data_IF_470200122244
#
_entry.id   IF_470200122244
#
_cell.length_a   1.000
_cell.length_b   1.000
_cell.length_c   1.000
_cell.angle_alpha   90.00
_cell.angle_beta   90.00
_cell.angle_gamma   90.00
#
_symmetry.space_group_name_H-M   'P 1'
#
loop_
_entity.id
_entity.type
_entity.pdbx_description
1 polymer ?
#
# COMPACT_ATOMS: atom_id res chain seq x y z
N UNK A 1 22.73 25.37 -6.62
CA UNK A 1 22.77 25.61 -5.04
C UNK A 1 23.00 24.24 -4.73
N UNK A 2 23.96 24.34 -4.37
CA UNK A 2 24.18 22.20 -3.78
C UNK A 2 23.44 22.17 -2.44
N UNK A 3 22.41 21.35 -2.29
CA UNK A 3 21.79 20.79 -1.17
C UNK A 3 22.69 20.15 -0.14
N UNK A 4 23.97 20.78 0.84
CA UNK A 4 24.14 19.97 1.71
C UNK A 4 24.31 18.68 1.95
N UNK A 5 25.47 17.79 1.79
CA UNK A 5 25.28 16.32 2.08
C UNK A 5 24.61 15.75 3.41
N UNK A 6 24.09 16.81 4.50
CA UNK A 6 23.44 16.07 5.69
C UNK A 6 21.94 16.48 5.57
N UNK A 7 21.36 17.46 4.80
CA UNK A 7 20.11 17.40 4.48
C UNK A 7 19.63 16.13 4.00
N UNK A 8 20.63 15.78 3.29
CA UNK A 8 20.56 13.94 2.45
C UNK A 8 20.32 13.12 3.61
N UNK A 9 21.71 12.88 4.65
CA UNK A 9 22.06 12.15 5.21
C UNK A 9 20.88 11.92 6.82
N UNK A 10 20.31 13.15 7.11
CA UNK A 10 19.63 13.37 8.02
C UNK A 10 17.85 12.90 7.52
N UNK A 11 17.80 13.08 6.43
CA UNK A 11 16.65 12.49 5.65
C UNK A 11 16.54 11.18 5.24
N UNK A 12 17.88 10.41 5.11
CA UNK A 12 18.15 8.94 4.98
C UNK A 12 18.23 8.54 6.59
N UNK A 13 18.98 8.84 7.22
CA UNK A 13 18.73 8.38 8.36
C UNK A 13 17.36 8.18 9.46
N UNK A 14 16.24 9.03 8.99
CA UNK A 14 15.56 9.08 9.35
C UNK A 14 14.46 8.30 8.01
N UNK A 15 14.91 8.09 6.91
CA UNK A 15 14.14 6.65 6.00
C UNK A 15 14.64 5.51 6.74
N UNK A 16 15.92 5.12 6.86
CA UNK A 16 16.30 4.38 7.65
C UNK A 16 16.15 3.45 8.69
N UNK A 17 15.96 4.40 9.49
CA UNK A 17 15.12 4.16 11.11
C UNK A 17 14.29 3.58 10.49
N UNK A 18 12.84 3.93 9.79
CA UNK A 18 11.67 3.96 9.93
C UNK A 18 11.76 2.45 9.21
N UNK A 19 12.78 2.09 8.25
CA UNK A 19 12.42 0.49 7.93
C UNK A 19 13.17 -0.09 8.40
N UNK A 20 13.73 -0.06 9.57
CA UNK A 20 14.18 -0.81 11.00
C UNK A 20 13.19 -1.08 11.95
N UNK A 21 12.27 0.16 12.66
CA UNK A 21 11.33 -0.12 12.97
C UNK A 21 10.09 -0.98 13.34
N UNK A 22 10.14 -0.90 12.04
CA UNK A 22 8.73 -1.81 11.58
C UNK A 22 8.86 -3.18 11.95
N UNK A 23 10.18 -4.13 11.98
CA UNK A 23 10.72 -5.15 12.16
C UNK A 23 10.40 -5.04 13.77
N UNK A 24 10.68 -4.35 14.47
CA UNK A 24 11.09 -4.70 16.50
C UNK A 24 9.46 -4.43 16.29
N UNK A 25 8.93 -3.34 15.87
CA UNK A 25 7.52 -3.55 16.61
C UNK A 25 6.56 -4.66 16.53
N UNK A 26 6.50 -5.54 15.65
CA UNK A 26 6.51 -7.58 15.14
C UNK A 26 6.34 -7.96 16.80
N UNK A 27 7.68 -8.00 17.03
CA UNK A 27 8.33 -8.81 17.88
C UNK A 27 8.17 -8.60 19.12
N UNK A 28 7.74 -6.83 19.56
CA UNK A 28 7.84 -6.53 21.25
C UNK A 28 5.99 -6.49 21.30
N UNK A 29 5.21 -6.61 20.33
CA UNK A 29 3.76 -6.77 20.27
C UNK A 29 3.51 -7.97 20.74
N UNK A 30 4.30 -9.09 20.27
CA UNK A 30 4.22 -10.51 20.48
C UNK A 30 4.47 -10.42 21.84
N UNK A 31 5.46 -10.03 22.93
CA UNK A 31 5.67 -9.73 23.96
C UNK A 31 5.17 -9.39 25.12
N UNK A 32 4.51 -8.51 24.66
CA UNK A 32 3.28 -7.58 25.50
C UNK A 32 1.89 -8.53 25.52
N UNK A 33 1.07 -9.14 24.09
CA UNK A 33 0.42 -9.62 24.06
C UNK A 33 0.39 -10.90 25.38
N UNK A 34 1.74 -11.38 25.22
CA UNK A 34 1.66 -12.56 26.47
C UNK A 34 2.57 -11.68 27.67
N UNK A 35 2.50 -10.86 27.99
CA UNK A 35 2.26 -10.29 29.58
C UNK A 35 1.07 -9.71 29.71
N UNK A 36 0.28 -9.15 28.90
CA UNK A 36 -1.29 -8.70 29.25
C UNK A 36 -1.97 -9.71 29.93
N UNK A 37 -2.16 -10.73 29.08
CA UNK A 37 -2.62 -12.07 28.85
C UNK A 37 -2.14 -12.64 30.64
N UNK A 38 -1.33 -12.46 31.21
CA UNK A 38 -1.34 -12.73 32.30
C UNK A 38 -1.33 -11.73 33.99
N UNK A 39 -1.53 -10.67 33.02
CA UNK A 39 -1.83 -9.56 34.10
C UNK A 39 -3.35 -9.82 34.60
N UNK A 40 -4.26 -9.87 33.27
CA UNK A 40 -5.57 -9.91 33.47
C UNK A 40 -6.00 -11.03 34.25
N UNK A 41 -5.23 -12.46 34.42
CA UNK A 41 -5.70 -13.42 34.78
C UNK A 41 -5.34 -13.04 36.58
N UNK A 42 -4.81 -11.44 36.85
CA UNK A 42 -3.83 -11.98 38.44
C UNK A 42 -4.86 -10.57 39.57
N UNK A 43 -5.20 -9.56 38.99
CA UNK A 43 -6.42 -8.29 40.10
C UNK A 43 -7.08 -7.74 39.53
N UNK A 44 -8.76 -7.87 40.41
CA UNK A 44 -9.66 -6.95 40.34
C UNK A 44 -9.66 -5.78 41.36
N UNK A 45 -9.88 -4.66 40.83
CA UNK A 45 -10.28 -3.38 41.81
C UNK A 45 -9.62 -2.87 42.97
N UNK A 46 -8.79 -1.71 42.97
CA UNK A 46 -9.37 -0.66 43.69
C UNK A 46 -8.53 0.68 43.93
N UNK A 47 -8.88 1.85 43.24
CA UNK A 47 -8.54 3.27 43.69
C UNK A 47 -8.69 4.03 42.82
N UNK A 48 -9.76 5.23 43.31
CA UNK A 48 -9.74 5.94 41.98
C UNK A 48 -9.63 7.28 42.64
N UNK A 49 -8.83 7.81 44.12
CA UNK A 49 -8.49 9.46 44.40
C UNK A 49 -7.55 9.80 44.10
N UNK A 50 -6.64 8.67 44.68
CA UNK A 50 -4.61 8.92 44.83
C UNK A 50 -4.49 9.13 43.55
N UNK A 51 -5.10 8.83 42.13
CA UNK A 51 -4.36 8.47 40.68
C UNK A 51 -4.34 9.78 40.56
N UNK A 52 -5.16 10.96 40.61
CA UNK A 52 -5.28 12.26 40.12
C UNK A 52 -4.16 12.74 41.08
N UNK A 53 -3.77 12.77 41.52
CA UNK A 53 -2.60 13.86 41.82
C UNK A 53 -0.86 13.37 41.14
N UNK A 54 -1.26 12.06 41.11
CA UNK A 54 -0.02 11.15 40.92
C UNK A 54 0.33 11.38 39.27
N UNK A 55 -0.80 11.21 38.35
CA UNK A 55 -0.98 11.34 36.78
C UNK A 55 -0.62 12.93 36.56
N UNK A 56 -0.87 13.96 37.78
CA UNK A 56 -0.59 15.22 37.43
C UNK A 56 0.77 15.39 37.41
N UNK A 57 1.74 14.77 38.52
CA UNK A 57 2.96 15.03 38.52
C UNK A 57 3.65 14.07 37.71
N UNK A 58 3.24 13.17 37.20
CA UNK A 58 3.95 12.38 36.15
C UNK A 58 3.71 13.31 34.51
N UNK A 59 2.40 13.68 34.41
CA UNK A 59 2.45 14.65 32.84
C UNK A 59 3.87 16.10 33.07
N UNK A 60 3.71 16.53 34.07
CA UNK A 60 4.43 17.48 34.33
C UNK A 60 6.18 16.93 34.30
N UNK A 61 6.67 16.22 34.61
CA UNK A 61 8.08 15.41 34.46
C UNK A 61 8.02 15.28 33.42
N UNK A 62 6.84 15.22 32.55
CA UNK A 62 7.27 14.05 30.91
C UNK A 62 7.15 15.29 30.29
N UNK A 63 6.15 16.26 30.30
CA UNK A 63 6.59 17.91 29.64
C UNK A 63 8.03 18.53 30.17
N UNK A 64 8.13 18.47 30.87
CA UNK A 64 10.02 18.61 31.60
C UNK A 64 10.93 18.22 30.88
N UNK A 65 10.50 16.81 30.86
CA UNK A 65 11.70 15.69 30.04
C UNK A 65 11.67 16.14 28.57
N UNK A 66 10.68 15.87 28.04
CA UNK A 66 10.30 16.52 26.45
C UNK A 66 10.78 17.80 26.11
N UNK A 67 10.60 19.02 26.74
CA UNK A 67 11.09 20.00 26.26
C UNK A 67 12.09 20.37 26.42
N UNK A 68 13.61 19.44 27.69
CA UNK A 68 14.86 19.28 27.71
C UNK A 68 15.22 18.15 26.53
N UNK A 69 14.66 17.33 26.03
CA UNK A 69 15.03 16.59 24.77
C UNK A 69 15.28 17.62 23.55
N UNK A 70 13.83 18.08 23.62
CA UNK A 70 13.68 19.15 22.22
C UNK A 70 14.61 19.95 22.86
N UNK A 71 15.24 20.75 24.08
CA UNK A 71 16.69 21.86 23.75
C UNK A 71 17.61 21.07 23.40
N UNK A 72 17.91 20.10 23.64
CA UNK A 72 19.19 19.20 24.14
C UNK A 72 19.41 19.46 22.18
N UNK A 73 18.33 18.34 21.68
CA UNK A 73 18.83 18.23 20.25
C UNK A 73 18.88 18.89 19.69
N UNK A 74 18.25 20.70 19.49
CA UNK A 74 18.24 21.28 18.84
C UNK A 74 19.82 22.29 19.09
N UNK A 75 20.14 22.48 19.94
CA UNK A 75 21.13 22.49 20.25
C UNK A 75 22.72 21.80 19.84
N UNK A 76 22.41 20.33 20.02
CA UNK A 76 23.43 19.22 19.26
C UNK A 76 23.25 19.51 17.71
N UNK A 77 22.30 19.90 16.74
CA UNK A 77 22.14 20.33 15.67
C UNK A 77 23.02 21.59 15.50
N UNK A 78 22.47 22.53 16.25
CA UNK A 78 23.51 24.06 15.75
C UNK A 78 24.58 23.77 15.84
N UNK A 79 25.32 23.21 17.28
CA UNK A 79 26.61 22.34 16.82
C UNK A 79 27.56 22.06 15.94
N UNK A 80 26.70 21.09 15.21
CA UNK A 80 26.72 20.33 13.95
C UNK A 80 26.92 21.14 12.63
N UNK A 81 26.12 22.08 12.90
CA UNK A 81 25.39 23.14 11.61
C UNK A 81 27.39 23.49 11.91
N UNK A 82 27.77 24.65 13.11
CA UNK A 82 28.90 25.32 13.55
C UNK A 82 30.52 24.49 13.20
N UNK A 83 30.21 23.24 13.62
CA UNK A 83 31.65 22.79 13.07
C UNK A 83 31.70 22.34 11.55
N UNK A 84 30.58 21.94 10.78
CA UNK A 84 30.60 21.99 9.20
C UNK A 84 31.09 23.25 8.74
N UNK A 85 30.77 24.50 9.33
CA UNK A 85 31.21 25.39 8.76
C UNK A 85 32.74 25.93 8.64
N UNK A 86 33.29 25.09 9.74
CA UNK A 86 34.51 25.26 10.45
C UNK A 86 35.71 24.16 9.07
N UNK A 87 34.93 22.80 8.81
CA UNK A 87 35.67 21.70 7.96
C UNK A 87 34.80 20.63 6.82
N UNK A 88 35.97 20.31 6.04
CA UNK A 88 34.95 19.13 4.94
C UNK A 88 34.25 18.24 5.56
N UNK A 89 33.06 17.75 4.84
CA UNK A 89 32.55 16.77 4.94
C UNK A 89 33.43 15.20 5.14
N UNK A 90 33.57 14.76 6.37
CA UNK A 90 34.04 13.62 7.08
C UNK A 90 33.16 12.41 7.24
N UNK A 91 33.77 11.71 7.45
CA UNK A 91 32.30 10.29 7.64
C UNK A 91 31.54 10.78 9.42
N UNK A 92 30.60 10.65 9.41
CA UNK A 92 29.68 10.58 10.68
C UNK A 92 30.68 10.02 11.94
N UNK A 93 31.65 10.90 12.65
CA UNK A 93 31.60 9.92 14.07
C UNK A 93 30.95 9.63 15.19
N UNK A 94 31.10 8.45 15.61
CA UNK A 94 30.53 7.01 16.23
C UNK A 94 30.22 7.65 17.37
N UNK A 95 30.60 8.92 17.84
CA UNK A 95 30.10 9.64 19.15
C UNK A 95 28.74 10.45 18.59
N UNK A 96 28.89 10.83 17.11
CA UNK A 96 27.46 11.44 16.73
C UNK A 96 26.60 10.41 16.59
N UNK A 97 26.73 9.38 16.16
CA UNK A 97 25.66 7.92 15.73
C UNK A 97 24.87 7.37 17.65
N UNK A 98 25.84 7.34 18.48
CA UNK A 98 25.57 7.23 19.64
C UNK A 98 24.37 7.92 20.29
N UNK A 99 24.82 9.77 20.03
CA UNK A 99 23.66 10.47 20.77
C UNK A 99 22.54 10.52 20.12
N UNK A 100 22.34 10.38 18.91
CA UNK A 100 21.22 10.07 17.61
C UNK A 100 20.74 9.06 18.35
N UNK A 101 21.43 7.97 18.65
CA UNK A 101 20.67 6.72 18.91
C UNK A 101 19.49 7.29 20.34
N UNK A 102 20.30 7.67 21.83
CA UNK A 102 19.83 8.09 22.61
C UNK A 102 18.72 8.92 22.76
N UNK A 103 19.10 10.35 21.95
CA UNK A 103 17.85 11.04 21.16
C UNK A 103 16.29 10.16 21.03
N UNK A 104 16.29 9.04 19.83
CA UNK A 104 15.56 7.99 19.30
C UNK A 104 14.89 6.91 20.66
N UNK A 105 15.73 6.91 21.52
CA UNK A 105 15.32 6.04 22.40
C UNK A 105 14.77 6.41 23.76
N UNK A 106 15.11 7.96 24.04
CA UNK A 106 14.73 9.01 25.10
C UNK A 106 13.08 9.27 24.29
N UNK A 107 13.16 9.65 23.04
CA UNK A 107 11.60 10.06 22.39
C UNK A 107 10.55 9.33 22.39
N UNK A 108 10.83 7.68 22.10
CA UNK A 108 9.79 6.55 22.53
C UNK A 108 9.21 6.61 23.88
N UNK A 109 9.92 7.27 25.19
CA UNK A 109 9.03 7.80 26.10
C UNK A 109 8.11 8.53 26.34
N UNK A 110 8.50 9.38 25.71
CA UNK A 110 7.50 10.28 25.25
C UNK A 110 6.19 10.19 25.79
N UNK A 111 4.98 11.07 26.45
CA UNK A 111 3.63 11.16 26.52
C UNK A 111 2.90 12.20 25.50
N UNK A 112 1.81 11.63 25.37
CA UNK A 112 1.10 12.59 24.37
C UNK A 112 1.58 14.30 24.86
N UNK A 113 1.55 14.80 26.10
CA UNK A 113 2.33 16.15 26.77
C UNK A 113 3.30 16.20 26.52
N UNK A 114 4.00 14.94 26.16
CA UNK A 114 5.50 15.27 26.07
C UNK A 114 5.59 15.41 24.40
N UNK A 115 5.16 15.29 24.02
CA UNK A 115 5.26 15.76 22.08
C UNK A 115 4.31 16.90 22.17
N UNK A 116 3.53 17.37 22.98
CA UNK A 116 3.50 18.24 22.51
C UNK A 116 4.03 19.78 22.84
N UNK A 117 4.73 19.56 24.13
CA UNK A 117 5.85 20.25 24.19
C UNK A 117 7.06 20.26 23.72
N UNK A 118 7.62 19.00 23.32
CA UNK A 118 8.55 18.93 21.95
C UNK A 118 8.28 19.69 20.95
N UNK A 119 6.87 19.46 20.22
CA UNK A 119 7.02 20.44 19.23
C UNK A 119 7.01 22.19 19.37
N UNK A 120 6.16 22.36 20.46
CA UNK A 120 5.97 23.80 20.72
C UNK A 120 7.65 24.42 21.09
N UNK A 121 8.34 23.50 21.71
CA UNK A 121 9.32 23.99 21.67
C UNK A 121 10.44 24.01 20.25
N UNK A 122 10.45 23.47 19.37
CA UNK A 122 11.23 22.81 18.35
C UNK A 122 10.42 24.25 17.53
N UNK A 123 9.33 24.97 17.54
CA UNK A 123 8.22 25.65 16.48
C UNK A 123 9.04 27.08 17.45
N UNK A 124 9.34 27.05 18.83
CA UNK A 124 10.25 28.17 19.53
C UNK A 124 11.68 28.85 19.93
N UNK A 125 12.43 27.71 18.56
CA UNK A 125 13.69 27.57 19.15
C UNK A 125 13.96 28.29 17.20
N UNK A 126 15.46 29.04 17.66
CA UNK A 126 15.65 29.81 16.34
C UNK A 126 17.31 29.74 16.33
N UNK A 127 17.41 29.76 14.82
CA UNK A 127 18.80 29.35 14.57
C UNK A 127 19.16 27.61 14.20
N UNK A 128 18.13 26.98 14.07
CA UNK A 128 18.11 25.83 13.30
C UNK A 128 17.70 25.55 12.05
N UNK A 129 17.97 25.21 10.71
CA UNK A 129 17.91 25.38 9.53
C UNK A 129 16.55 24.90 9.43
N UNK A 130 15.30 25.66 8.36
CA UNK A 130 13.69 25.18 8.96
C UNK A 130 13.82 23.86 7.90
N UNK A 131 14.35 23.22 6.92
CA UNK A 131 14.32 22.16 6.89
C UNK A 131 14.17 20.73 7.96
N UNK A 132 15.49 21.08 8.55
CA UNK A 132 15.31 20.17 9.89
C UNK A 132 14.34 20.07 10.78
N UNK A 133 14.06 21.70 11.23
CA UNK A 133 13.06 21.94 12.08
C UNK A 133 11.11 21.27 11.59
N UNK A 134 11.21 21.38 10.24
CA UNK A 134 9.96 20.78 9.40
C UNK A 134 10.33 19.05 10.00
N UNK A 135 10.91 18.95 9.36
CA UNK A 135 11.36 16.80 9.33
C UNK A 135 10.54 16.51 11.21
N UNK A 136 11.24 17.14 11.66
CA UNK A 136 11.03 16.95 13.42
C UNK A 136 9.70 17.25 13.56
N UNK A 137 9.20 18.60 12.98
CA UNK A 137 7.14 18.60 13.85
C UNK A 137 7.07 17.59 12.87
N UNK A 138 7.26 17.14 11.61
CA UNK A 138 6.48 16.14 10.71
C UNK A 138 6.74 14.76 11.55
N UNK A 139 7.48 14.51 12.26
CA UNK A 139 7.74 13.11 12.97
C UNK A 139 7.30 13.29 14.63
N UNK A 140 7.08 13.83 14.83
CA UNK A 140 6.75 14.87 16.53
C UNK A 140 5.23 14.35 16.12
N UNK A 141 4.50 15.21 15.36
CA UNK A 141 3.14 15.42 14.90
C UNK A 141 2.50 13.58 14.21
N UNK A 142 3.31 13.51 13.81
CA UNK A 142 3.31 11.83 12.86
C UNK A 142 2.93 10.28 14.47
N UNK A 143 3.63 10.83 14.63
CA UNK A 143 4.24 10.58 16.08
C UNK A 143 2.64 10.11 17.47
N UNK A 144 2.79 11.96 17.50
CA UNK A 144 1.41 12.16 18.39
C UNK A 144 0.29 11.57 17.71
N UNK A 145 -0.36 11.84 16.45
CA UNK A 145 -1.11 11.39 15.22
C UNK A 145 -1.27 9.82 15.86
N UNK A 146 -0.49 8.70 16.03
CA UNK A 146 -1.17 7.47 16.43
C UNK A 146 -1.55 7.62 17.79
N UNK A 147 -0.61 7.87 18.72
CA UNK A 147 -1.27 7.94 20.08
C UNK A 147 -2.24 8.91 20.53
N UNK A 148 -2.63 10.03 20.27
CA UNK A 148 -3.95 11.01 20.06
C UNK A 148 -3.94 11.95 18.82
N UNK A 149 -4.59 11.18 18.51
CA UNK A 149 -4.93 12.09 16.92
C UNK A 149 -5.56 13.93 17.09
N UNK A 150 -6.21 13.85 18.16
CA UNK A 150 -7.01 15.14 18.64
C UNK A 150 -6.09 16.03 18.81
N UNK A 151 -5.15 15.67 19.61
CA UNK A 151 -3.82 16.18 20.25
C UNK A 151 -3.22 16.54 18.94
N UNK A 152 -2.75 15.68 17.62
CA UNK A 152 -2.38 15.91 16.17
C UNK A 152 -3.05 17.24 15.44
N UNK A 153 -4.48 17.00 15.26
CA UNK A 153 -5.00 18.03 14.79
C UNK A 153 -4.71 19.26 15.70
N UNK A 154 -4.90 19.52 16.52
CA UNK A 154 -4.41 21.01 17.51
C UNK A 154 -3.46 21.35 17.17
N UNK A 155 -2.21 20.59 16.72
CA UNK A 155 -0.98 20.98 16.94
C UNK A 155 -0.71 21.37 15.41
N UNK A 156 -1.58 20.72 13.82
CA UNK A 156 -1.56 20.57 12.99
C UNK A 156 -1.95 22.04 12.62
N UNK A 157 -3.53 22.37 13.29
CA UNK A 157 -4.14 23.55 13.20
C UNK A 157 -2.96 24.67 13.63
N UNK A 158 -2.20 24.71 14.58
CA UNK A 158 -1.32 25.54 14.96
C UNK A 158 0.14 25.60 13.69
N UNK A 159 0.25 24.86 13.06
CA UNK A 159 1.34 24.86 12.66
C UNK A 159 0.50 25.52 10.89
N UNK A 160 -0.47 24.88 10.82
CA UNK A 160 -0.93 25.14 9.26
C UNK A 160 -0.73 26.64 8.62
N UNK A 161 -0.59 27.73 9.09
CA UNK A 161 -0.42 28.96 8.69
C UNK A 161 0.96 29.03 9.21
N UNK A 162 2.01 28.60 9.36
CA UNK A 162 3.33 28.35 9.19
C UNK A 162 4.07 27.81 8.21
N UNK A 163 2.89 26.62 7.03
CA UNK A 163 3.41 25.73 6.28
C UNK A 163 2.49 26.17 5.30
N UNK A 164 1.71 26.84 4.85
CA UNK A 164 1.20 27.31 4.00
C UNK A 164 1.73 27.22 2.56
N UNK A 165 0.65 26.16 1.84
CA UNK A 165 1.26 25.56 0.73
C UNK A 165 2.27 24.27 0.60
N UNK A 166 2.72 23.89 2.07
CA UNK A 166 3.46 22.81 2.16
C UNK A 166 2.60 21.22 1.95
N UNK A 167 3.28 20.58 0.88
CA UNK A 167 2.36 19.62 0.70
C UNK A 167 2.48 18.54 1.91
N UNK A 168 3.27 18.59 2.94
CA UNK A 168 3.52 17.96 4.28
C UNK A 168 2.32 18.05 5.66
N UNK A 169 1.79 19.55 5.21
CA UNK A 169 1.15 19.29 6.32
C UNK A 169 -0.16 18.54 6.17
N UNK A 170 -0.71 18.55 4.80
CA UNK A 170 -1.89 17.96 4.39
C UNK A 170 -1.36 16.41 4.17
N UNK A 171 -0.42 15.93 4.11
CA UNK A 171 -0.30 14.61 4.67
C UNK A 171 -0.05 14.10 5.78
N UNK A 172 0.54 14.97 7.09
CA UNK A 172 0.04 14.69 8.20
C UNK A 172 -1.32 15.32 8.53
N UNK A 173 -2.30 15.93 8.09
CA UNK A 173 -3.71 15.88 7.99
C UNK A 173 -4.45 14.37 7.73
N UNK A 174 -4.02 13.92 6.26
CA UNK A 174 -4.53 12.89 5.83
C UNK A 174 -4.11 11.61 7.06
N UNK A 175 -2.76 11.56 7.19
CA UNK A 175 -2.54 10.65 8.46
C UNK A 175 -3.06 10.24 9.67
N UNK A 176 -3.58 12.02 10.40
CA UNK A 176 -4.08 12.30 11.61
C UNK A 176 -5.69 11.83 11.32
N UNK A 177 -6.32 12.33 10.52
CA UNK A 177 -7.66 11.60 9.79
C UNK A 177 -7.78 10.11 9.78
N UNK A 178 -6.52 9.65 9.02
CA UNK A 178 -6.68 8.24 8.83
C UNK A 178 -6.47 7.16 10.68
N UNK A 179 -5.58 7.69 11.44
CA UNK A 179 -5.69 7.42 12.50
C UNK A 179 -6.89 7.47 13.47
N UNK A 180 -7.20 8.97 13.62
CA UNK A 180 -8.24 8.85 14.08
C UNK A 180 -9.46 8.13 13.30
N UNK A 181 -9.63 7.67 12.35
CA UNK A 181 -11.31 7.06 11.70
C UNK A 181 -11.13 5.93 12.83
N UNK A 182 -9.83 5.22 12.68
CA UNK A 182 -9.59 3.79 12.51
C UNK A 182 -9.78 4.20 14.30
N UNK A 183 -9.68 4.33 15.72
CA UNK A 183 -9.79 4.87 16.82
C UNK A 183 -11.63 5.00 17.38
N UNK A 184 -12.02 6.21 16.17
CA UNK A 184 -13.26 6.61 16.12
C UNK A 184 -13.46 7.22 14.77
N UNK A 185 -14.64 6.05 14.17
CA UNK A 185 -15.25 6.70 12.99
C UNK A 185 -15.69 8.04 12.92
N UNK A 186 -16.45 7.63 13.95
CA UNK A 186 -17.68 9.07 13.68
C UNK A 186 -17.38 10.43 14.09
N UNK A 187 -16.11 10.75 14.97
CA UNK A 187 -15.32 11.75 15.21
C UNK A 187 -14.30 12.16 14.40
N UNK A 188 -14.08 10.79 13.66
CA UNK A 188 -13.21 11.56 12.41
C UNK A 188 -14.25 12.08 10.84
N UNK A 189 -15.26 11.75 11.02
CA UNK A 189 -16.49 11.98 10.47
C UNK A 189 -16.65 13.44 10.27
N UNK A 190 -17.16 14.15 11.49
CA UNK A 190 -17.24 14.67 12.36
C UNK A 190 -16.64 15.92 12.15
N UNK A 191 -14.88 15.79 12.31
CA UNK A 191 -14.06 16.61 12.06
C UNK A 191 -13.99 16.63 10.68
N UNK A 192 -14.33 16.02 9.45
CA UNK A 192 -13.87 16.39 8.08
C UNK A 192 -15.04 17.12 7.68
N UNK A 193 -16.48 17.20 8.21
CA UNK A 193 -17.32 17.86 7.65
C UNK A 193 -17.19 19.17 8.51
N UNK A 194 -16.82 19.20 9.61
CA UNK A 194 -16.51 20.57 10.44
C UNK A 194 -15.01 20.89 10.92
N UNK A 195 -14.55 20.79 10.02
CA UNK A 195 -12.90 21.20 10.37
C UNK A 195 -11.97 22.29 11.22
N UNK A 196 -12.92 23.61 10.90
CA UNK A 196 -13.05 24.72 11.38
C UNK A 196 -11.77 25.33 10.74
N UNK A 197 -11.87 26.83 10.94
CA UNK A 197 -11.18 27.49 10.12
C UNK A 197 -9.44 27.21 9.36
N UNK A 198 -9.08 26.90 10.35
CA UNK A 198 -7.38 26.60 10.59
C UNK A 198 -6.81 25.02 9.92
N UNK A 199 -8.14 24.20 9.60
CA UNK A 199 -7.98 23.22 8.92
C UNK A 199 -9.07 23.49 7.22
N UNK A 200 -9.64 23.95 7.72
CA UNK A 200 -11.01 23.87 5.91
C UNK A 200 -9.78 23.74 4.67
N UNK A 201 -8.65 24.48 4.52
CA UNK A 201 -8.04 24.20 3.63
C UNK A 201 -7.45 22.67 3.28
N UNK A 202 -6.92 22.28 4.48
CA UNK A 202 -6.17 21.18 4.23
C UNK A 202 -7.37 19.81 3.95
N UNK A 203 -8.59 20.15 4.15
CA UNK A 203 -9.48 19.04 3.83
C UNK A 203 -9.87 18.86 2.22
N UNK A 204 -8.86 17.43 1.82
CA UNK A 204 -8.81 17.37 0.59
C UNK A 204 -9.67 15.96 0.36
N UNK A 205 -9.83 15.81 -1.13
CA UNK A 205 -11.06 14.18 -1.56
C UNK A 205 -9.52 13.07 -0.94
N UNK A 206 -8.10 13.72 -0.93
CA UNK A 206 -7.39 12.41 -0.31
C UNK A 206 -7.48 12.50 1.55
N UNK A 207 -7.97 13.58 1.74
CA UNK A 207 -8.37 13.51 3.75
C UNK A 207 -9.52 12.53 3.94
N UNK A 208 -11.03 12.51 2.86
CA UNK A 208 -11.90 12.17 2.76
C UNK A 208 -11.70 10.35 2.44
N UNK A 209 -10.90 10.10 1.89
CA UNK A 209 -10.31 8.50 1.32
C UNK A 209 -9.61 8.18 2.39
N UNK A 210 -8.62 9.01 3.46
CA UNK A 210 -8.09 8.63 4.66
C UNK A 210 -9.27 8.33 5.79
N UNK A 211 -10.07 9.09 5.74
CA UNK A 211 -11.02 8.89 6.54
C UNK A 211 -12.05 7.19 6.22
N UNK A 212 -12.19 6.99 4.69
CA UNK A 212 -12.47 5.67 4.44
C UNK A 212 -11.92 4.63 5.25
N UNK A 213 -10.61 4.67 4.71
CA UNK A 213 -9.91 3.29 4.98
C UNK A 213 -9.46 3.38 6.22
N UNK A 214 -9.29 4.72 6.85
CA UNK A 214 -9.48 4.51 8.60
C UNK A 214 -10.31 3.84 9.38
N UNK A 215 -11.96 4.30 8.74
CA UNK A 215 -13.09 3.60 9.54
C UNK A 215 -13.19 2.06 8.70
N UNK A 216 -12.74 1.31 7.59
CA UNK A 216 -12.95 0.66 7.07
C UNK A 216 -11.84 -0.61 8.02
N UNK A 217 -10.84 -0.38 8.90
CA UNK A 217 -10.39 -0.63 9.39
C UNK A 217 -10.98 -1.46 10.70
N UNK A 218 -12.29 -0.92 10.96
CA UNK A 218 -13.05 -1.10 12.45
C UNK A 218 -14.25 -1.23 12.65
N UNK A 219 -14.76 -0.44 10.81
CA UNK A 219 -16.31 -0.54 10.57
C UNK A 219 -16.35 -0.72 9.30
N UNK A 220 -15.80 -1.67 8.36
CA UNK A 220 -16.52 -1.97 7.09
C UNK A 220 -17.70 -1.42 6.21
N UNK A 221 -18.38 -1.68 7.04
CA UNK A 221 -20.02 -0.99 6.50
C UNK A 221 -20.21 0.26 6.45
N UNK A 222 -19.99 0.93 7.66
CA UNK A 222 -19.88 2.30 7.91
C UNK A 222 -18.81 3.11 7.02
N UNK A 223 -17.52 2.59 6.38
CA UNK A 223 -17.13 2.81 5.41
C UNK A 223 -17.29 2.84 3.75
N UNK A 224 -18.41 2.11 3.55
CA UNK A 224 -19.16 1.85 2.43
C UNK A 224 -20.74 2.73 2.35
N UNK A 225 -20.96 3.32 3.78
CA UNK A 225 -22.06 4.42 3.58
C UNK A 225 -21.23 5.59 3.87
N UNK A 226 -20.11 5.75 4.39
CA UNK A 226 -19.43 6.81 4.07
C UNK A 226 -19.11 7.42 2.14
N UNK A 227 -18.69 6.82 1.44
CA UNK A 227 -19.08 6.95 -0.07
C UNK A 227 -19.91 7.42 -0.28
N UNK A 228 -21.40 7.11 0.04
CA UNK A 228 -22.31 8.27 -0.38
C UNK A 228 -22.45 9.65 0.76
N UNK A 229 -21.83 9.52 1.94
CA UNK A 229 -22.15 11.16 2.11
C UNK A 229 -21.03 12.14 2.21
N UNK A 230 -20.15 11.70 1.62
CA UNK A 230 -19.12 12.62 1.31
C UNK A 230 -18.76 13.16 -0.41
N UNK A 231 -18.52 13.94 -0.79
CA UNK A 231 -18.69 14.36 -2.18
C UNK A 231 -17.11 14.27 -2.80
N UNK A 232 -16.60 12.97 -3.47
CA UNK A 232 -15.65 13.13 -4.26
C UNK A 232 -15.46 13.25 -5.78
N UNK A 233 -14.70 13.85 -6.09
CA UNK A 233 -14.13 14.24 -7.75
C UNK A 233 -13.91 13.06 -7.92
N UNK A 234 -13.14 11.81 -7.71
CA UNK A 234 -13.30 11.03 -8.26
C UNK A 234 -13.30 10.02 -7.03
N UNK A 235 -14.83 9.71 -7.17
CA UNK A 235 -15.12 8.45 -6.64
C UNK A 235 -15.12 7.03 -6.69
N UNK A 236 -14.37 6.77 -8.01
CA UNK A 236 -13.90 5.30 -8.43
C UNK A 236 -12.50 5.12 -7.39
N UNK A 237 -12.01 6.29 -7.21
CA UNK A 237 -10.56 5.72 -6.54
C UNK A 237 -10.63 5.56 -5.06
N UNK A 238 -11.70 6.71 -4.75
CA UNK A 238 -12.43 5.98 -3.35
C UNK A 238 -13.00 4.65 -2.69
N UNK A 239 -13.80 4.19 -3.72
CA UNK A 239 -13.83 2.96 -3.99
C UNK A 239 -12.83 1.87 -4.01
N UNK A 240 -11.95 2.31 -5.23
CA UNK A 240 -10.76 1.48 -5.38
C UNK A 240 -9.52 1.50 -3.88
N UNK A 241 -9.40 3.01 -3.25
CA UNK A 241 -8.53 2.42 -2.36
C UNK A 241 -9.00 1.79 -0.67
N UNK A 242 -10.48 2.01 -0.92
CA UNK A 242 -11.61 1.18 0.32
C UNK A 242 -10.71 -0.51 0.15
N UNK A 243 -10.75 -0.93 -1.22
CA UNK A 243 -10.90 -2.46 -1.30
C UNK A 243 -9.12 -2.19 -1.41
N UNK A 244 -8.02 -1.93 -1.67
CA UNK A 244 -6.84 -1.75 -1.40
C UNK A 244 -6.48 -1.79 -0.13
N UNK A 245 -6.88 -0.95 1.20
CA UNK A 245 -6.93 -0.55 2.86
C UNK A 245 -6.84 -2.34 3.31
N UNK A 246 -7.29 -3.40 2.35
CA UNK A 246 -7.35 -4.62 3.81
C UNK A 246 -5.84 -5.11 3.27
N UNK A 247 -5.24 -4.55 4.67
CA UNK A 247 -3.93 -5.38 4.70
C UNK A 247 -3.75 -7.11 4.84
N UNK A 248 -5.23 -7.01 6.00
CA UNK A 248 -4.93 -8.59 6.73
C UNK A 248 -6.33 -9.20 5.81
N UNK A 249 -5.59 -11.47 6.21
CA UNK A 249 -6.48 -11.91 5.92
C UNK A 249 -8.38 -11.32 6.23
N UNK A 250 -8.18 -10.98 7.87
CA UNK A 250 -9.33 -10.85 8.23
C UNK A 250 -10.05 -9.90 7.94
N UNK A 251 -9.31 -8.56 7.13
CA UNK A 251 -9.73 -6.99 7.05
C UNK A 251 -10.38 -7.27 5.49
N UNK A 252 -9.50 -8.17 4.72
CA UNK A 252 -9.72 -8.24 3.48
C UNK A 252 -11.43 -8.83 3.30
N UNK A 253 -11.56 -10.26 4.20
CA UNK A 253 -13.01 -10.88 4.33
C UNK A 253 -14.00 -9.81 5.30
N UNK A 254 -13.75 -9.09 6.32
CA UNK A 254 -14.41 -8.89 6.33
C UNK A 254 -15.29 -7.00 5.12
N UNK A 255 -14.12 -6.90 4.27
CA UNK A 255 -14.21 -5.58 3.50
C UNK A 255 -15.63 -6.51 2.22
N UNK A 256 -15.48 -7.39 2.10
CA UNK A 256 -16.06 -8.87 0.99
C UNK A 256 -17.24 -8.71 1.53
N UNK A 257 -17.53 -8.96 2.93
CA UNK A 257 -18.76 -9.28 3.42
C UNK A 257 -19.88 -7.89 3.27
N UNK A 258 -18.86 -6.72 3.66
CA UNK A 258 -19.45 -5.40 3.87
C UNK A 258 -19.83 -5.16 2.32
N UNK A 259 -19.36 -5.28 1.35
CA UNK A 259 -19.28 -5.28 0.18
C UNK A 259 -20.77 -5.83 -0.17
N UNK A 260 -20.73 -7.17 0.30
CA UNK A 260 -21.76 -8.13 -0.33
C UNK A 260 -23.40 -7.37 0.39
N UNK A 261 -22.75 -7.38 1.52
CA UNK A 261 -24.07 -6.50 2.52
C UNK A 261 -24.44 -4.98 1.49
N UNK A 262 -23.94 -4.24 1.73
CA UNK A 262 -24.16 -3.23 0.85
C UNK A 262 -24.60 -3.07 -1.01
N UNK A 263 -24.54 -4.26 -1.62
CA UNK A 263 -25.03 -4.68 -3.08
C UNK A 263 -26.34 -4.27 -3.64
N UNK A 264 -26.87 -5.12 -2.24
CA UNK A 264 -28.65 -5.07 -2.45
C UNK A 264 -29.05 -4.13 -2.51
N UNK A 265 -28.52 -3.07 -1.86
CA UNK A 265 -29.43 -1.91 -1.68
C UNK A 265 -28.91 -0.83 -3.11
N UNK A 266 -28.09 -1.11 -3.90
CA UNK A 266 -27.67 0.07 -4.92
C UNK A 266 -28.63 -0.50 -6.00
N UNK A 267 -29.72 0.02 -6.40
CA UNK A 267 -30.58 0.02 -7.25
C UNK A 267 -29.96 0.13 -8.47
N UNK A 268 -29.17 1.00 -9.07
CA UNK A 268 -28.79 0.96 -10.40
C UNK A 268 -27.30 -0.41 -10.75
N UNK A 269 -28.00 -0.84 -11.35
CA UNK A 269 -27.19 -2.27 -11.75
C UNK A 269 -25.80 -2.15 -12.37
N UNK A 270 -25.50 -1.03 -12.61
CA UNK A 270 -24.21 -0.16 -13.27
C UNK A 270 -23.42 0.14 -12.12
N UNK A 271 -24.22 0.90 -11.46
CA UNK A 271 -23.30 1.25 -10.55
C UNK A 271 -22.78 0.22 -9.19
N UNK A 272 -24.03 -0.87 -9.23
CA UNK A 272 -23.57 -1.97 -7.97
C UNK A 272 -23.02 -2.77 -9.08
N UNK A 273 -22.54 -3.08 -10.55
CA UNK A 273 -21.33 -4.23 -10.91
C UNK A 273 -20.16 -3.24 -10.71
N UNK A 274 -20.41 -2.25 -10.96
CA UNK A 274 -19.00 -0.84 -11.20
C UNK A 274 -17.90 -0.98 -9.53
N UNK A 275 -18.94 -0.98 -8.62
CA UNK A 275 -18.41 -0.80 -6.90
C UNK A 275 -18.19 -2.53 -6.99
N UNK A 276 -19.05 -3.88 -7.02
CA UNK A 276 -18.58 -4.92 -6.97
C UNK A 276 -16.78 -5.06 -7.64
N UNK A 277 -17.00 -4.57 -9.11
CA UNK A 277 -15.70 -4.86 -10.03
C UNK A 277 -14.63 -3.94 -9.24
N UNK A 278 -14.55 -2.72 -8.99
CA UNK A 278 -13.79 -2.13 -8.46
C UNK A 278 -12.77 -2.48 -6.93
N UNK A 279 -14.24 -2.56 -5.89
CA UNK A 279 -13.72 -2.96 -4.87
C UNK A 279 -12.91 -4.83 -4.92
N UNK A 280 -13.02 -5.43 -5.59
CA UNK A 280 -12.73 -7.05 -5.87
C UNK A 280 -11.23 -6.60 -6.48
N UNK A 281 -11.02 -5.60 -7.42
CA UNK A 281 -9.61 -5.71 -7.91
C UNK A 281 -9.22 -4.83 -6.69
N UNK A 282 -9.48 -3.82 -6.12
CA UNK A 282 -8.39 -3.27 -4.83
C UNK A 282 -8.02 -3.99 -4.15
N UNK A 283 -8.83 -5.58 -3.74
CA UNK A 283 -8.80 -6.33 -2.83
C UNK A 283 -7.67 -7.39 -3.82
N UNK A 284 -7.75 -7.77 -4.84
CA UNK A 284 -6.81 -8.45 -5.51
C UNK A 284 -5.15 -8.02 -6.01
N UNK A 285 -5.42 -6.46 -5.89
CA UNK A 285 -3.91 -5.65 -6.19
C UNK A 285 -3.27 -6.04 -4.59
N UNK A 286 -3.61 -6.15 -3.64
CA UNK A 286 -3.11 -6.57 -2.55
C UNK A 286 -2.16 -7.83 -2.08
N UNK A 287 -2.33 -8.83 -3.25
CA UNK A 287 -1.88 -9.98 -3.13
C UNK A 287 -0.76 -9.64 -4.69
N UNK A 288 -0.62 -8.89 -5.38
CA UNK A 288 -0.13 -8.64 -6.55
C UNK A 288 1.66 -9.07 -6.08
N UNK A 289 2.29 -8.12 -4.95
CA UNK A 289 3.29 -7.83 -4.22
C UNK A 289 3.45 -9.00 -3.22
N UNK A 290 2.54 -10.16 -2.81
CA UNK A 290 3.01 -11.08 -1.94
C UNK A 290 2.98 -12.70 -2.71
N UNK A 291 2.57 -13.53 -1.79
CA UNK A 291 3.32 -14.76 -1.90
C UNK A 291 1.94 -15.77 -2.37
N UNK A 292 1.82 -16.49 -3.86
CA UNK A 292 1.04 -17.15 -4.15
C UNK A 292 0.57 -17.97 -3.25
N UNK A 293 1.16 -18.57 -2.32
CA UNK A 293 0.33 -19.57 -1.50
C UNK A 293 -0.52 -18.53 -0.20
N UNK A 294 -0.59 -17.60 -0.01
CA UNK A 294 -0.99 -16.77 0.75
C UNK A 294 -2.09 -16.69 0.43
N UNK A 295 -1.67 -15.60 -0.79
CA UNK A 295 -3.01 -15.54 -1.85
C UNK A 295 -3.97 -16.13 -2.00
N UNK A 296 -4.03 -17.65 -2.39
CA UNK A 296 -4.43 -18.96 -2.65
C UNK A 296 -5.38 -19.08 -1.45
N UNK A 297 -4.44 -19.51 0.18
CA UNK A 297 -5.22 -19.53 1.02
C UNK A 297 -6.11 -19.20 1.15
N UNK A 298 -6.31 -17.21 0.68
CA UNK A 298 -7.29 -16.49 1.16
C UNK A 298 -8.83 -16.72 0.37
N UNK A 299 -7.84 -16.47 -0.94
CA UNK A 299 -8.95 -16.56 -2.02
C UNK A 299 -9.90 -17.85 -2.17
N UNK A 300 -9.54 -19.17 -1.75
CA UNK A 300 -9.85 -20.43 -1.31
C UNK A 300 -11.14 -20.66 0.07
N UNK A 301 -10.86 -19.57 0.90
CA UNK A 301 -11.71 -19.17 2.45
C UNK A 301 -12.83 -18.24 1.90
N UNK A 302 -12.16 -17.24 1.06
CA UNK A 302 -13.41 -16.27 0.53
C UNK A 302 -14.71 -16.33 -0.08
N UNK A 303 -14.97 -17.47 -0.07
CA UNK A 303 -15.83 -18.32 -1.11
C UNK A 303 -16.56 -16.92 -2.30
N UNK A 304 -15.37 -17.06 -3.16
CA UNK A 304 -15.51 -16.06 -4.16
C UNK A 304 -16.76 -16.65 -5.48
N UNK A 305 -17.65 -16.05 -5.81
CA UNK A 305 -18.26 -16.67 -7.24
C UNK A 305 -17.59 -16.58 -7.98
N UNK A 306 -17.62 -17.28 -8.76
CA UNK A 306 -16.89 -17.81 -10.49
C UNK A 306 -16.51 -16.02 -10.67
N UNK A 307 -17.84 -15.09 -11.08
CA UNK A 307 -18.01 -13.91 -11.28
C UNK A 307 -17.16 -12.88 -10.57
N UNK A 308 -17.07 -12.95 -8.97
CA UNK A 308 -15.87 -11.94 -8.07
C UNK A 308 -14.42 -12.72 -8.63
N UNK A 309 -14.17 -14.45 -8.63
CA UNK A 309 -13.05 -14.38 -8.59
C UNK A 309 -12.41 -14.27 -10.62
N UNK A 310 -12.77 -14.09 -11.38
CA UNK A 310 -12.56 -13.35 -12.48
C UNK A 310 -11.92 -11.76 -12.45
N UNK A 311 -13.15 -10.95 -11.59
CA UNK A 311 -12.68 -9.99 -11.41
C UNK A 311 -11.31 -9.71 -10.89
N UNK A 312 -11.40 -10.73 -10.01
CA UNK A 312 -9.94 -10.47 -8.99
C UNK A 312 -8.61 -11.31 -9.82
N UNK A 313 -9.18 -11.90 -10.74
CA UNK A 313 -7.92 -12.53 -11.65
C UNK A 313 -7.87 -11.30 -12.80
N UNK A 314 -8.33 -10.52 -13.18
CA UNK A 314 -8.19 -9.90 -14.49
C UNK A 314 -7.53 -8.96 -13.65
N UNK A 315 -7.55 -8.45 -12.27
CA UNK A 315 -6.58 -7.57 -11.96
C UNK A 315 -5.27 -8.22 -11.77
N UNK A 316 -4.69 -9.36 -10.92
CA UNK A 316 -3.84 -10.05 -11.21
C UNK A 316 -2.79 -10.04 -12.29
N UNK A 317 -3.70 -9.98 -13.44
CA UNK A 317 -2.91 -10.27 -14.90
C UNK A 317 -2.19 -8.94 -14.66
N UNK A 318 -2.83 -7.86 -14.56
CA UNK A 318 -1.44 -6.73 -14.86
C UNK A 318 -0.53 -6.19 -13.67
N UNK A 319 -0.55 -7.17 -12.55
CA UNK A 319 0.27 -6.83 -11.35
C UNK A 319 0.89 -7.81 -11.18
N UNK A 320 0.73 -9.12 -11.54
CA UNK A 320 1.50 -10.11 -11.30
C UNK A 320 2.88 -10.31 -12.46
N UNK A 321 3.96 -9.62 -11.90
CA UNK A 321 5.52 -9.76 -12.64
C UNK A 321 6.03 -10.17 -12.28
N UNK A 322 5.84 -11.55 -11.65
CA UNK A 322 6.62 -12.56 -10.28
C UNK A 322 6.87 -13.86 -11.13
N UNK A 323 8.09 -14.31 -10.45
CA UNK A 323 8.41 -15.96 -10.45
C UNK A 323 7.36 -17.09 -10.29
N UNK A 324 6.34 -16.41 -9.74
CA UNK A 324 5.11 -17.58 -9.65
C UNK A 324 4.14 -17.26 -11.04
N UNK A 325 4.50 -16.52 -11.87
CA UNK A 325 3.30 -16.40 -12.64
C UNK A 325 2.34 -17.43 -13.01
N UNK A 326 3.79 -18.78 -13.43
CA UNK A 326 3.17 -20.04 -13.81
C UNK A 326 2.35 -20.80 -12.60
N UNK A 327 2.19 -20.65 -11.35
CA UNK A 327 1.31 -21.05 -10.52
C UNK A 327 0.15 -20.58 -10.57
N UNK A 328 0.05 -18.93 -10.74
CA UNK A 328 -1.43 -18.17 -11.22
C UNK A 328 -2.12 -18.52 -12.30
N UNK A 329 -1.47 -19.10 -13.52
CA UNK A 329 -1.99 -19.27 -14.63
C UNK A 329 -2.75 -20.37 -14.77
N UNK A 330 -2.05 -21.59 -13.54
CA UNK A 330 -2.24 -22.73 -13.75
C UNK A 330 -3.75 -22.86 -13.02
N UNK A 331 -3.54 -22.26 -11.34
CA UNK A 331 -4.87 -22.63 -10.55
C UNK A 331 -5.69 -21.42 -10.97
N UNK A 332 -5.51 -20.46 -11.24
CA UNK A 332 -6.78 -19.80 -12.46
C UNK A 332 -7.71 -20.28 -13.22
N UNK A 333 -6.51 -20.09 -13.80
CA UNK A 333 -7.33 -21.60 -15.34
C UNK A 333 -8.27 -22.94 -15.07
N UNK A 334 -8.06 -23.15 -13.86
CA UNK A 334 -8.58 -24.49 -13.24
C UNK A 334 -9.93 -24.03 -12.48
N UNK A 335 -9.89 -23.01 -11.82
CA UNK A 335 -10.54 -22.51 -11.47
C UNK A 335 -12.10 -21.74 -11.58
N UNK A 336 -11.37 -20.63 -13.21
CA UNK A 336 -12.76 -20.35 -13.44
C UNK A 336 -13.24 -20.61 -14.56
N UNK A 337 -14.53 -19.73 -14.74
CA UNK A 337 -15.23 -20.68 -15.92
C UNK A 337 -14.31 -20.82 -17.24
N UNK A 338 -14.83 -21.50 -18.20
CA UNK A 338 -13.80 -21.91 -19.30
C UNK A 338 -13.57 -20.74 -20.18
N UNK A 339 -14.52 -19.72 -20.82
CA UNK A 339 -14.10 -18.39 -21.62
C UNK A 339 -13.46 -17.11 -20.40
N UNK A 340 -13.38 -17.47 -19.11
CA UNK A 340 -13.00 -16.61 -18.24
C UNK A 340 -11.12 -17.15 -18.42
N UNK A 341 -11.08 -18.41 -17.73
CA UNK A 341 -9.87 -19.06 -17.91
C UNK A 341 -9.34 -18.83 -19.17
N UNK A 342 -9.85 -19.14 -20.74
CA UNK A 342 -9.04 -19.06 -21.75
C UNK A 342 -8.42 -17.60 -21.93
N UNK A 343 -9.27 -16.72 -21.90
CA UNK A 343 -9.18 -15.12 -21.73
C UNK A 343 -7.80 -14.53 -20.65
N UNK A 344 -7.90 -15.25 -19.74
CA UNK A 344 -7.15 -14.57 -18.36
C UNK A 344 -5.31 -15.17 -18.17
N UNK A 345 -5.71 -17.27 -18.84
CA UNK A 345 -4.56 -17.23 -18.89
C UNK A 345 -3.90 -17.12 -20.45
N UNK A 346 -4.32 -16.84 -21.65
CA UNK A 346 -3.75 -16.16 -22.65
C UNK A 346 -2.76 -14.94 -22.00
N UNK A 347 -3.88 -13.93 -22.32
CA UNK A 347 -3.36 -12.94 -21.51
C UNK A 347 -2.31 -12.49 -20.28
N UNK A 348 -2.66 -13.22 -19.04
CA UNK A 348 -1.24 -13.57 -18.38
C UNK A 348 0.27 -14.03 -18.91
N UNK A 349 -0.18 -15.17 -19.51
CA UNK A 349 0.75 -15.51 -20.71
C UNK A 349 1.90 -14.33 -21.77
N UNK A 350 0.49 -13.72 -22.35
CA UNK A 350 1.02 -12.88 -23.03
C UNK A 350 1.82 -11.84 -22.27
N UNK A 351 1.83 -11.33 -21.21
CA UNK A 351 2.30 -10.84 -20.52
C UNK A 351 3.41 -10.81 -19.74
N UNK A 352 3.72 -12.08 -19.52
CA UNK A 352 4.53 -12.64 -19.00
C UNK A 352 5.75 -12.62 -20.29
N UNK A 353 5.40 -13.27 -21.16
CA UNK A 353 5.95 -13.58 -22.23
C UNK A 353 6.94 -12.26 -23.00
N UNK A 354 6.34 -11.37 -22.95
CA UNK A 354 6.79 -9.88 -23.16
C UNK A 354 8.13 -9.45 -22.08
N UNK A 355 8.03 -9.81 -20.55
CA UNK A 355 8.61 -9.49 -19.45
C UNK A 355 9.71 -10.47 -19.76
N UNK A 356 9.23 -11.58 -20.00
CA UNK A 356 10.60 -12.93 -19.74
C UNK A 356 9.85 -14.50 -20.79
N UNK A 357 10.39 -14.48 -21.51
CA UNK A 357 10.12 -15.45 -22.79
C UNK A 357 10.67 -16.68 -22.33
N UNK A 358 11.72 -16.46 -21.42
CA UNK A 358 12.72 -17.97 -21.68
C UNK A 358 12.04 -18.69 -20.58
N UNK A 359 11.29 -17.68 -19.18
CA UNK A 359 10.74 -18.66 -18.76
C UNK A 359 9.26 -18.62 -18.37
N UNK A 360 8.59 -18.19 -19.43
CA UNK A 360 7.14 -18.23 -20.18
C UNK A 360 8.00 -19.85 -21.23
N UNK A 361 8.36 -20.00 -22.29
CA UNK A 361 8.39 -21.12 -22.49
C UNK A 361 9.11 -22.15 -21.65
N UNK A 362 9.65 -22.43 -20.89
CA UNK A 362 9.87 -23.65 -19.82
C UNK A 362 8.95 -23.83 -19.48
N UNK A 363 7.70 -23.06 -18.68
CA UNK A 363 7.39 -23.41 -18.12
C UNK A 363 5.70 -24.00 -19.03
N UNK A 364 5.40 -23.14 -20.31
CA UNK A 364 5.01 -24.04 -21.60
C UNK A 364 5.57 -25.32 -21.73
N UNK A 365 6.53 -25.47 -21.80
CA UNK A 365 7.13 -26.76 -22.25
C UNK A 365 6.61 -27.91 -20.84
N UNK A 366 6.63 -27.37 -19.48
CA UNK A 366 6.35 -28.00 -18.36
C UNK A 366 4.74 -28.28 -18.11
N UNK A 367 4.10 -27.55 -18.35
CA UNK A 367 2.84 -27.53 -18.48
C UNK A 367 2.20 -28.30 -18.55
N UNK A 368 1.21 -29.96 -18.04
CA UNK A 368 0.23 -30.39 -18.35
C UNK A 368 -1.13 -30.29 -19.51
N UNK A 369 -1.33 -31.19 -20.47
CA UNK A 369 -1.76 -30.67 -21.79
C UNK A 369 -3.36 -30.85 -21.29
N UNK A 370 -3.66 -29.68 -21.88
CA UNK A 370 -5.12 -29.33 -21.52
C UNK A 370 -5.82 -27.91 -21.60
N UNK A 371 -6.91 -27.51 -22.13
CA UNK A 371 -7.54 -26.23 -21.70
C UNK A 371 -6.64 -24.65 -21.63
N UNK A 372 -5.96 -25.29 -20.73
CA UNK A 372 -4.86 -24.34 -19.61
C UNK A 372 -4.09 -23.59 -20.86
N UNK A 373 -2.99 -24.93 -20.99
CA UNK A 373 -1.97 -24.90 -22.16
C UNK A 373 -2.34 -24.39 -23.35
N UNK A 374 -3.58 -24.73 -23.92
CA UNK A 374 -3.58 -24.19 -24.98
C UNK A 374 -3.56 -22.62 -24.99
N UNK A 375 -4.35 -22.55 -24.22
CA UNK A 375 -4.91 -20.75 -24.00
C UNK A 375 -3.42 -20.09 -23.96
N UNK A 376 -2.43 -20.95 -22.82
CA UNK A 376 -1.13 -20.25 -22.81
C UNK A 376 -0.26 -19.97 -24.12
N UNK A 377 -0.35 -21.25 -24.74
CA UNK A 377 0.31 -20.80 -26.04
C UNK A 377 -0.47 -19.76 -27.15
N UNK A 378 -1.49 -19.76 -27.45
CA UNK A 378 -1.92 -18.84 -27.76
C UNK A 378 -1.52 -17.42 -27.39
N UNK A 379 -1.71 -17.27 -26.02
CA UNK A 379 -1.19 -15.95 -25.42
C UNK A 379 0.69 -15.54 -25.59
N UNK A 380 1.17 -17.12 -25.31
CA UNK A 380 2.88 -16.82 -26.27
C UNK A 380 2.66 -16.55 -27.20
N UNK A 381 1.97 -16.96 -28.15
CA UNK A 381 1.78 -16.72 -30.06
C UNK A 381 2.10 -15.70 -30.04
N UNK A 382 0.69 -14.87 -29.24
CA UNK A 382 0.55 -13.55 -29.79
C UNK A 382 1.79 -12.46 -28.86
N UNK A 383 2.27 -12.71 -28.69
CA UNK A 383 3.63 -11.96 -28.07
C UNK A 383 4.74 -11.92 -28.61
N UNK A 384 5.35 -13.48 -29.12
CA UNK A 384 6.29 -13.38 -29.76
C UNK A 384 6.27 -13.54 -31.13
N UNK A 385 5.04 -13.37 -32.18
CA UNK A 385 4.76 -13.12 -33.58
C UNK A 385 5.52 -12.03 -34.20
N UNK A 386 5.77 -11.12 -33.52
CA UNK A 386 6.39 -9.93 -34.43
C UNK A 386 7.71 -9.61 -34.24
N UNK A 387 8.34 -10.65 -33.58
CA UNK A 387 9.64 -10.70 -33.24
C UNK A 387 10.34 -12.09 -33.78
N UNK A 388 9.33 -12.98 -33.26
CA UNK A 388 9.90 -14.49 -33.96
C UNK A 388 9.29 -15.41 -34.43
N UNK A 389 8.59 -14.82 -35.62
CA UNK A 389 7.31 -15.41 -36.11
C UNK A 389 7.10 -16.89 -36.44
N UNK A 390 8.49 -17.55 -36.87
CA UNK A 390 8.80 -18.50 -37.02
C UNK A 390 8.33 -19.51 -35.27
N UNK A 391 9.26 -19.35 -34.21
CA UNK A 391 8.72 -19.78 -32.85
C UNK A 391 7.17 -19.95 -32.92
N UNK A 392 6.50 -18.40 -32.90
CA UNK A 392 4.97 -18.52 -32.51
C UNK A 392 4.67 -19.25 -33.64
N UNK A 393 5.09 -19.61 -35.26
CA UNK A 393 4.08 -20.71 -35.79
C UNK A 393 4.30 -22.00 -35.05
N UNK A 394 5.39 -22.76 -34.58
CA UNK A 394 5.82 -23.67 -34.36
C UNK A 394 5.18 -24.01 -33.37
N UNK A 395 4.27 -22.95 -31.71
CA UNK A 395 3.87 -22.94 -30.99
C UNK A 395 2.18 -23.51 -31.24
N UNK A 396 1.92 -22.53 -32.29
CA UNK A 396 0.49 -22.46 -32.72
C UNK A 396 0.29 -23.60 -33.34
N UNK A 397 0.90 -24.42 -34.24
CA UNK A 397 0.72 -26.13 -34.57
C UNK A 397 0.52 -27.00 -33.61
N UNK A 398 1.14 -27.10 -32.44
CA UNK A 398 1.00 -27.64 -31.35
C UNK A 398 -0.67 -27.51 -30.76
N UNK A 399 -1.01 -26.68 -31.13
CA UNK A 399 -2.35 -26.10 -30.56
C UNK A 399 -3.53 -27.47 -31.26
N UNK A 400 -4.72 -27.93 -31.10
CA UNK A 400 -5.57 -28.80 -31.59
C UNK A 400 -6.15 -28.56 -32.51
N UNK A 401 -6.54 -29.02 -33.74
CA UNK A 401 -7.55 -28.59 -34.64
C UNK A 401 -8.83 -27.60 -34.24
N UNK A 402 -8.72 -26.37 -34.14
CA UNK A 402 -10.23 -25.56 -33.99
C UNK A 402 -9.83 -24.14 -34.45
N UNK A 403 -10.49 -23.57 -33.15
CA UNK A 403 -10.70 -21.97 -33.71
C UNK A 403 -9.17 -21.11 -32.72
N UNK A 404 -9.00 -21.70 -31.89
CA UNK A 404 -7.77 -21.20 -31.25
C UNK A 404 -6.09 -21.34 -32.16
N UNK A 405 -6.60 -22.72 -32.33
CA UNK A 405 -5.35 -23.01 -33.36
C UNK A 405 -5.53 -22.08 -35.37
N UNK A 406 -6.71 -21.99 -35.51
CA UNK A 406 -6.39 -20.84 -36.72
C UNK A 406 -6.72 -19.55 -36.45
N UNK A 407 -6.87 -19.01 -35.07
CA UNK A 407 -6.78 -17.44 -35.19
C UNK A 407 -5.19 -17.46 -34.22
N UNK A 408 -4.86 -18.71 -33.95
CA UNK A 408 -3.17 -18.35 -33.42
C UNK A 408 -2.00 -18.33 -35.02
N UNK A 409 -2.56 -19.08 -35.72
CA UNK A 409 -1.90 -19.05 -36.53
C UNK A 409 -1.98 -18.10 -38.32
N UNK A 410 -3.27 -17.55 -37.99
CA UNK A 410 -3.91 -16.18 -38.78
C UNK A 410 -2.72 -15.30 -37.95
N UNK A 411 -2.76 -14.89 -36.64
CA UNK A 411 -2.21 -13.55 -36.06
C UNK A 411 -0.42 -14.34 -36.39
N UNK A 412 -0.15 -15.31 -36.31
CA UNK A 412 1.18 -15.28 -36.91
C UNK A 412 1.62 -15.42 -38.50
N UNK A 413 0.58 -15.26 -39.66
CA UNK A 413 0.34 -14.98 -40.56
C UNK A 413 0.62 -13.22 -40.56
N UNK A 414 -0.34 -12.81 -40.01
CA UNK A 414 -0.53 -11.20 -40.30
C UNK A 414 0.71 -10.47 -39.75
N UNK A 415 1.50 -11.12 -38.10
CA UNK A 415 2.48 -10.26 -37.81
C UNK A 415 3.89 -10.80 -38.45
N UNK A 416 4.01 -11.82 -39.26
CA UNK A 416 5.12 -12.20 -39.98
C UNK A 416 5.44 -11.00 -40.38
N UNK A 417 7.19 -10.53 -40.90
CA UNK A 417 7.48 -9.43 -41.50
C UNK A 417 7.27 -9.67 -42.95
N UNK A 418 6.84 -8.87 -43.78
CA UNK A 418 6.73 -8.77 -45.04
C UNK A 418 7.88 -9.05 -45.65
N UNK A 419 9.64 -8.62 -45.17
CA UNK A 419 10.45 -8.85 -46.07
C UNK A 419 10.49 -10.11 -46.30
N UNK A 420 9.80 -11.27 -45.37
CA UNK A 420 9.88 -12.45 -44.89
C UNK A 420 9.03 -12.95 -45.97
N UNK A 421 7.96 -12.91 -46.17
CA UNK A 421 7.03 -13.66 -46.87
C UNK A 421 7.12 -14.96 -47.44
N UNK A 422 8.55 -14.91 -48.22
CA UNK A 422 9.33 -16.15 -48.74
C UNK A 422 9.78 -17.38 -47.95
N UNK A 423 9.76 -17.20 -46.77
CA UNK A 423 9.99 -17.85 -45.50
C UNK A 423 8.92 -18.13 -44.76
N UNK A 424 7.66 -17.38 -44.58
CA UNK A 424 6.26 -17.60 -43.70
C UNK A 424 5.98 -18.28 -44.97
N UNK A 425 5.85 -18.34 -46.04
CA UNK A 425 4.98 -19.35 -46.76
C UNK A 425 6.25 -20.85 -46.84
N UNK A 426 7.14 -20.70 -47.02
CA UNK A 426 8.32 -22.38 -46.95
C UNK A 426 7.93 -22.65 -46.07
N UNK A 427 7.55 -22.05 -44.35
CA UNK A 427 7.17 -22.77 -43.41
C UNK A 427 5.94 -23.54 -43.44
N UNK A 428 5.09 -22.70 -44.15
CA UNK A 428 3.74 -23.06 -44.37
C UNK A 428 3.71 -24.80 -44.86
N UNK A 429 4.28 -24.77 -45.85
CA UNK A 429 4.71 -25.81 -46.70
C UNK A 429 5.47 -27.42 -46.62
N UNK A 430 6.38 -26.56 -45.66
CA UNK A 430 7.49 -27.56 -44.80
C UNK A 430 6.43 -29.05 -43.69
N UNK A 431 5.54 -27.77 -42.85
CA UNK A 431 4.70 -28.17 -42.03
C UNK A 431 3.30 -28.48 -42.21
N UNK A 432 3.23 -28.36 -43.62
CA UNK A 432 1.36 -29.34 -44.38
C UNK A 432 0.70 -28.56 -43.95
N UNK A 433 0.74 -27.00 -43.83
CA UNK A 433 -0.83 -26.31 -43.75
C UNK A 433 -1.08 -25.37 -44.50
N UNK A 434 -1.71 -24.76 -44.80
CA UNK A 434 -2.41 -23.40 -45.17
C UNK A 434 -2.52 -22.07 -44.52
N UNK A 435 -1.99 -21.38 -44.47
CA UNK A 435 -2.27 -20.13 -43.85
C UNK A 435 -4.04 -19.98 -43.86
N UNK A 436 -4.80 -19.71 -42.79
CA UNK A 436 -6.04 -19.34 -42.78
C UNK A 436 -6.49 -17.69 -43.36
#
# INVERSE_FOLDING_TARGET
>A
MRIPAYVTLAAITVALVIGWQDHRHLTAARQDLARLVRETSGSSAASSVAGSQDVRRTREDSREAAALLASEWMDHLQQLEAMQQQQPPGEPDAAMQEREGEFWDRSHLLTVAGWESFISRVLDTTGVPDTVRRDLINHAISTLAKMDPHSALTMIARISALFDGDRRVTELMDLTIYQLAKQDPVAAADRVRHPGEALAALVSDQTKISLIIGTSSKDPSLAFRMLDEFDFKDRNQAIWSLGESARTPEQKTAILKALRERLPDLTDTNARAMMSKTILKGLANTFAYGNFGEAKKWFESASLTPAELANCAEQLQGSVLRPETGLWIEWLGNKLPPEDSSRITADMMNSWTKNDHQAAATWLSAAADGPVKNSAIAGYVTAVAEYEPEIAARWAITLPDGKERTESLQWVHQNWPEEEAAARDAFAKEHGFTWP
#
